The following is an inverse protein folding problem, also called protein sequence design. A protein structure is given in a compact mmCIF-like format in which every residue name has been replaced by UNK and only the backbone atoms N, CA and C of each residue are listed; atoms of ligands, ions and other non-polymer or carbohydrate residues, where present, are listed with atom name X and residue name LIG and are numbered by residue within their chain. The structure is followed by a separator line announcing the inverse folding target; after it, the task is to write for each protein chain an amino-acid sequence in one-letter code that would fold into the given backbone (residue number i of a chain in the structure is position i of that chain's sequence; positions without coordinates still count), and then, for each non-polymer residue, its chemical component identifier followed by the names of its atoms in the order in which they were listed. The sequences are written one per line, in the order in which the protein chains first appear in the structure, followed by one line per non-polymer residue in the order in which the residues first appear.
data_IF_915116208470
#
_entry.id   IF_915116208470
#
_cell.length_a   1.000
_cell.length_b   1.000
_cell.length_c   1.000
_cell.angle_alpha   90.00
_cell.angle_beta   90.00
_cell.angle_gamma   90.00
#
_symmetry.space_group_name_H-M   'P 1'
#
loop_
_entity.id
_entity.type
_entity.pdbx_description
1 polymer ?
#
# COMPACT_ATOMS: atom_id res chain seq x y z
N UNK A 1 -4.86 -2.49 -17.22
CA UNK A 1 -4.42 -2.64 -17.34
C UNK A 1 -4.69 -2.99 -16.12
N UNK A 2 -5.08 -3.28 -16.60
CA UNK A 2 -5.00 -3.89 -15.74
C UNK A 2 -4.90 -4.64 -14.93
N UNK A 3 -4.30 -5.15 -15.34
CA UNK A 3 -3.60 -6.30 -14.64
C UNK A 3 -2.88 -6.08 -13.16
N UNK A 4 -3.46 -4.67 -13.11
CA UNK A 4 -2.78 -3.39 -11.95
C UNK A 4 -3.77 -4.05 -10.88
N UNK A 5 -2.54 -5.06 -10.03
CA UNK A 5 -3.33 -5.44 -8.66
C UNK A 5 -2.84 -4.53 -7.47
N UNK A 6 -4.37 -4.05 -6.84
CA UNK A 6 -4.32 -2.90 -6.06
C UNK A 6 -4.08 -3.61 -4.43
N UNK A 7 -3.38 -2.72 -4.11
CA UNK A 7 -2.90 -2.68 -2.89
C UNK A 7 -3.23 -3.98 -1.71
N UNK A 8 -4.92 -3.80 -1.60
CA UNK A 8 -5.07 -4.61 -0.60
C UNK A 8 -5.47 -6.38 -1.20
N UNK A 9 -5.91 -6.00 -2.50
CA UNK A 9 -5.92 -7.47 -3.24
C UNK A 9 -4.76 -8.11 -3.95
N UNK A 10 -3.63 -7.99 -3.25
CA UNK A 10 -2.65 -8.88 -3.69
C UNK A 10 -3.05 -9.78 -3.00
N UNK A 11 -2.48 -10.96 -3.44
CA UNK A 11 -3.22 -12.21 -3.39
C UNK A 11 -2.27 -13.18 -1.85
N UNK A 12 -1.22 -12.82 -1.78
CA UNK A 12 0.01 -12.72 -0.78
C UNK A 12 -0.50 -12.27 0.17
N UNK A 13 -1.11 -11.11 0.69
CA UNK A 13 -1.67 -9.88 1.45
C UNK A 13 -2.50 -10.85 2.46
N UNK A 14 -2.37 -10.81 4.05
CA UNK A 14 -3.38 -10.67 4.84
C UNK A 14 -3.94 -10.37 4.45
N UNK A 15 -4.05 -8.85 4.00
CA UNK A 15 -5.44 -7.73 4.28
C UNK A 15 -6.51 -8.73 2.61
N UNK A 16 -6.11 -9.90 1.48
CA UNK A 16 -6.53 -10.07 0.76
C UNK A 16 -8.05 -11.07 1.24
N UNK A 17 -7.29 -12.02 2.57
CA UNK A 17 -8.17 -12.95 3.31
C UNK A 17 -9.38 -12.41 4.02
N UNK A 18 -8.72 -10.93 4.72
CA UNK A 18 -10.07 -10.27 5.40
C UNK A 18 -10.75 -9.52 4.62
N UNK A 19 -10.66 -9.08 3.31
CA UNK A 19 -11.50 -8.51 2.17
C UNK A 19 -12.15 -9.76 1.87
N UNK A 20 -11.85 -10.94 1.74
CA UNK A 20 -12.98 -11.98 1.17
C UNK A 20 -13.55 -12.05 2.25
N UNK A 21 -13.29 -11.47 3.14
CA UNK A 21 -14.66 -11.94 4.50
C UNK A 21 -15.51 -11.35 4.29
N UNK A 22 -15.31 -9.80 4.09
CA UNK A 22 -16.02 -8.43 4.46
C UNK A 22 -16.60 -8.92 2.92
N UNK A 23 -16.37 -9.12 1.87
CA UNK A 23 -17.15 -9.17 0.97
C UNK A 23 -18.90 -10.15 0.77
N UNK A 24 -18.24 -11.43 1.48
CA UNK A 24 -19.45 -12.10 2.48
C UNK A 24 -19.92 -11.66 3.07
N UNK A 25 -19.98 -10.72 3.86
CA UNK A 25 -21.20 -10.29 4.99
C UNK A 25 -21.64 -8.99 4.47
N UNK A 26 -20.33 -8.21 3.57
CA UNK A 26 -21.65 -6.56 3.19
C UNK A 26 -20.87 -6.16 2.34
N UNK A 27 -20.94 -6.77 1.34
CA UNK A 27 -20.24 -6.54 -0.32
C UNK A 27 -20.36 -5.16 -0.70
N UNK A 28 -20.79 -4.10 -0.29
CA UNK A 28 -21.17 -2.75 -0.31
C UNK A 28 -20.04 -1.94 0.20
N UNK A 29 -19.82 -2.18 1.90
CA UNK A 29 -18.91 -1.85 2.45
C UNK A 29 -17.66 -2.07 2.41
N UNK A 30 -17.08 -3.45 1.94
CA UNK A 30 -16.51 -3.82 1.43
C UNK A 30 -15.41 -3.35 -0.15
N UNK A 31 -16.74 -2.61 -0.93
CA UNK A 31 -15.91 -2.15 -1.41
C UNK A 31 -16.12 -0.37 -1.68
N UNK A 32 -16.78 -0.10 -1.05
CA UNK A 32 -16.25 1.46 -0.25
C UNK A 32 -14.53 1.46 0.26
N UNK A 33 -14.49 0.28 1.01
CA UNK A 33 -12.97 0.09 1.80
C UNK A 33 -11.92 -0.16 0.47
N UNK A 34 -12.19 -1.06 -0.14
CA UNK A 34 -11.12 -0.61 -1.48
C UNK A 34 -10.82 0.15 -2.03
N UNK A 35 -11.99 1.12 -2.66
CA UNK A 35 -12.15 2.16 -3.11
C UNK A 35 -11.08 3.36 -2.42
N UNK A 36 -11.63 3.41 -0.79
CA UNK A 36 -10.85 4.09 0.16
C UNK A 36 -9.52 3.93 -0.18
N UNK A 37 -8.68 3.17 -0.35
CA UNK A 37 -7.84 2.41 0.40
C UNK A 37 -7.01 2.58 -0.62
N UNK A 38 -7.66 2.58 -2.25
CA UNK A 38 -6.62 2.10 -3.16
C UNK A 38 -6.79 3.63 -3.67
N UNK A 39 -7.62 4.84 -3.65
CA UNK A 39 -7.36 6.36 -4.06
C UNK A 39 -6.43 6.74 -4.65
N UNK A 40 -5.30 7.06 -3.62
CA UNK A 40 -3.72 7.53 -4.06
C UNK A 40 -3.51 7.02 -5.34
N UNK A 41 -3.55 5.52 -5.21
CA UNK A 41 -3.18 5.22 -6.46
C UNK A 41 -3.48 5.16 -7.67
N UNK A 42 -5.04 5.69 -7.61
CA UNK A 42 -6.20 5.52 -8.80
C UNK A 42 -6.69 6.74 -9.23
N UNK A 43 -6.38 7.85 -8.42
CA UNK A 43 -6.78 9.30 -8.28
C UNK A 43 -5.55 10.31 -9.58
N UNK A 44 -4.75 10.06 -9.36
CA UNK A 44 -3.86 10.55 -10.16
C UNK A 44 -3.04 11.96 -9.65
N UNK A 45 -3.45 12.14 -8.42
CA UNK A 45 -3.02 13.47 -7.88
C UNK A 45 -1.30 13.47 -7.30
N UNK A 46 -1.44 12.33 -6.28
CA UNK A 46 0.38 12.19 -6.04
C UNK A 46 1.11 11.44 -7.25
N UNK A 47 2.08 11.35 -7.76
CA UNK A 47 3.25 10.54 -8.04
C UNK A 47 3.23 9.28 -7.19
N UNK A 48 3.10 8.28 -8.03
CA UNK A 48 3.00 6.44 -7.91
C UNK A 48 4.59 6.85 -6.91
N UNK A 49 5.59 7.02 -7.10
CA UNK A 49 6.43 6.62 -6.27
C UNK A 49 6.34 7.90 -4.65
N UNK A 50 5.75 8.61 -4.70
CA UNK A 50 5.09 9.35 -2.96
C UNK A 50 4.70 8.49 -2.72
N UNK A 51 3.43 7.74 -3.15
CA UNK A 51 2.41 7.37 -2.68
C UNK A 51 3.06 6.45 -2.29
N UNK A 52 3.79 4.85 -2.86
CA UNK A 52 4.89 4.27 -2.41
C UNK A 52 6.06 4.54 -1.00
N UNK A 53 6.42 5.56 -1.43
CA UNK A 53 7.34 5.98 -0.39
C UNK A 53 6.64 6.38 0.98
N UNK A 54 5.37 6.99 1.06
CA UNK A 54 4.66 7.21 2.14
C UNK A 54 4.61 5.61 2.67
N UNK A 55 4.01 5.15 1.76
CA UNK A 55 3.77 3.67 2.69
C UNK A 55 4.72 2.87 3.39
N UNK A 56 5.55 3.31 2.52
CA UNK A 56 6.78 2.74 3.50
C UNK A 56 7.13 3.05 4.69
N UNK A 57 7.17 4.32 5.27
CA UNK A 57 6.85 5.41 5.92
C UNK A 57 6.06 4.78 7.08
N UNK A 58 4.62 4.34 6.94
CA UNK A 58 3.75 3.81 7.48
C UNK A 58 3.78 2.41 7.81
N UNK A 59 4.38 1.71 7.07
CA UNK A 59 4.20 0.22 7.52
C UNK A 59 5.78 -0.10 8.19
N UNK A 60 6.61 0.92 8.06
CA UNK A 60 8.46 0.72 9.10
C UNK A 60 7.77 1.26 10.47
N UNK A 61 6.78 2.20 10.45
CA UNK A 61 6.43 3.07 11.80
C UNK A 61 6.46 1.82 13.14
N UNK A 62 6.67 2.52 14.21
CA UNK A 62 6.68 2.00 15.48
C UNK A 62 5.06 1.09 15.97
N UNK A 63 3.88 1.57 15.82
CA UNK A 63 2.85 1.38 15.65
C UNK A 63 2.48 0.69 14.67
N UNK A 64 3.01 0.57 14.02
CA UNK A 64 2.69 -0.64 12.62
C UNK A 64 3.53 -1.99 12.20
N UNK A 65 4.71 -1.57 12.52
CA UNK A 65 5.69 -2.42 12.22
C UNK A 65 5.44 -3.70 11.58
N UNK A 66 4.83 -3.19 10.39
CA UNK A 66 4.88 -4.17 9.28
C UNK A 66 5.55 -4.89 8.12
N UNK A 67 6.48 -5.56 8.61
CA UNK A 67 8.11 -5.83 7.53
C UNK A 67 7.31 -6.38 6.27
N UNK A 68 6.53 -7.49 6.07
CA UNK A 68 6.29 -7.91 4.72
C UNK A 68 5.28 -6.74 3.88
N UNK A 69 4.40 -5.73 4.67
CA UNK A 69 4.23 -4.33 3.45
C UNK A 69 5.18 -3.27 3.11
N UNK A 70 6.38 -3.41 4.40
CA UNK A 70 7.12 -2.29 4.21
C UNK A 70 8.30 -2.67 3.11
N UNK A 71 8.52 -4.20 3.05
CA UNK A 71 9.32 -4.81 1.84
C UNK A 71 8.42 -4.82 0.49
N UNK A 72 7.22 -4.90 0.48
CA UNK A 72 6.58 -4.73 -1.09
C UNK A 72 6.86 -3.10 -1.61
N UNK A 73 6.21 -2.17 0.00
CA UNK A 73 6.52 -1.05 -0.69
C UNK A 73 7.74 -0.69 -0.94
N UNK A 74 9.12 -0.73 -0.52
CA UNK A 74 10.14 -0.55 -0.81
C UNK A 74 10.36 -1.06 -2.53
N UNK A 75 9.64 -1.90 -2.97
CA UNK A 75 10.36 -2.62 -4.12
C UNK A 75 8.96 -1.37 -5.16
N UNK A 76 7.87 -1.75 -4.99
CA UNK A 76 7.50 -0.95 -5.83
C UNK A 76 7.70 0.57 -5.79
N UNK A 77 8.29 1.80 -5.15
CA UNK A 77 8.95 2.82 -4.81
C UNK A 77 9.86 2.46 -5.85
N UNK A 78 11.20 1.61 -5.09
CA UNK A 78 11.97 1.50 -6.64
C UNK A 78 11.83 1.33 -7.60
N UNK A 79 10.69 0.24 -8.12
CA UNK A 79 10.19 0.45 -9.52
C UNK A 79 9.62 1.97 -10.01
N UNK A 80 9.07 2.52 -9.27
CA UNK A 80 8.59 3.93 -9.63
C UNK A 80 9.60 4.97 -9.60
N UNK A 81 10.81 4.42 -9.50
CA UNK A 81 12.14 5.73 -9.62
C UNK A 81 12.87 6.23 -8.58
N UNK A 82 12.28 5.83 -7.13
CA UNK A 82 12.25 6.18 -5.82
C UNK A 82 13.91 5.58 -5.80
N UNK A 83 14.82 6.65 -5.11
CA UNK A 83 16.37 6.13 -4.93
C UNK A 83 16.63 5.82 -3.29
N UNK A 84 17.60 4.89 -2.98
CA UNK A 84 18.05 4.60 -1.87
C UNK A 84 17.59 5.44 -0.97
N UNK A 85 18.37 6.88 -1.07
CA UNK A 85 18.32 7.58 -0.06
C UNK A 85 16.65 8.22 0.15
N UNK A 86 15.71 8.67 -0.55
CA UNK A 86 14.38 8.39 -0.22
C UNK A 86 14.16 7.79 0.65
N UNK A 87 14.25 6.04 -0.28
CA UNK A 87 13.25 5.31 0.59
C UNK A 87 14.05 5.28 2.32
N UNK A 88 15.33 5.70 2.80
CA UNK A 88 16.14 5.72 3.85
C UNK A 88 15.25 6.89 4.64
N UNK A 89 14.80 8.23 3.76
CA UNK A 89 14.36 9.21 4.90
C UNK A 89 12.70 8.98 5.01
N UNK A 90 12.35 8.05 4.27
CA UNK A 90 10.88 7.90 4.64
C UNK A 90 10.74 6.93 5.79
N UNK A 91 11.75 6.15 5.95
CA UNK A 91 11.62 5.02 6.80
C UNK A 91 12.01 5.52 8.18
N UNK A 92 13.26 6.97 7.92
CA UNK A 92 13.37 7.41 9.14
C UNK A 92 12.31 8.63 9.44
N UNK A 93 11.53 8.44 9.05
CA UNK A 93 10.17 9.82 9.37
C UNK A 93 9.64 9.35 10.86
N UNK A 94 9.55 7.98 11.06
CA UNK A 94 8.89 7.27 12.65
C UNK A 94 9.29 7.98 13.13
N UNK A 95 10.72 8.14 13.73
CA UNK A 95 11.28 8.92 14.49
C UNK A 95 10.84 10.12 15.22
#
# INVERSE_FOLDING_TARGET
MAAKVLAGEHPASPWATALSLLREWDPSWAELCVKMTTNPWTDGILPIKFIELASVGLNAGRTNLNPEGTRRHIRAALAAGASRQEILLFSSARL
#
